data_IF_627985878737
#
_entry.id   IF_627985878737
#
_cell.length_a   1.000
_cell.length_b   1.000
_cell.length_c   1.000
_cell.angle_alpha   90.00
_cell.angle_beta   90.00
_cell.angle_gamma   90.00
#
_symmetry.space_group_name_H-M   'P 1'
#
loop_
_entity.id
_entity.type
_entity.pdbx_description
1 polymer ?
#
# COMPACT_ATOMS: atom_id res chain seq x y z
N UNK A 1 -5.99 0.12 -4.82
CA UNK A 1 -5.08 -0.06 -3.82
C UNK A 1 -5.31 -1.58 -3.18
N UNK A 2 -4.00 -2.38 -3.26
CA UNK A 2 -3.67 -3.72 -3.11
C UNK A 2 -4.05 -3.38 -1.37
N UNK A 3 -4.64 -4.25 -1.12
CA UNK A 3 -4.87 -5.01 0.15
C UNK A 3 -4.68 -6.28 0.69
N UNK A 4 -3.73 -5.96 1.76
CA UNK A 4 -3.12 -7.37 2.44
C UNK A 4 -3.57 -7.64 3.89
N UNK A 5 -3.53 -9.00 4.32
CA UNK A 5 -4.71 -9.28 5.18
C UNK A 5 -3.94 -9.79 6.12
N UNK A 6 -3.83 -9.25 7.72
CA UNK A 6 -2.65 -10.66 8.52
C UNK A 6 -2.91 -11.95 8.81
N UNK A 7 -1.44 -12.53 8.30
CA UNK A 7 -1.45 -13.51 8.29
C UNK A 7 -0.96 -13.98 10.00
N UNK A 8 -1.85 -15.77 10.21
CA UNK A 8 -1.21 -16.25 11.89
C UNK A 8 -0.62 -16.95 11.21
N UNK A 9 0.88 -17.25 12.31
CA UNK A 9 2.09 -18.10 12.46
C UNK A 9 2.07 -19.58 11.85
N UNK A 10 0.44 -20.45 12.64
CA UNK A 10 -0.15 -21.33 12.14
C UNK A 10 -0.24 -21.20 10.38
N UNK A 11 -1.00 -20.61 9.88
CA UNK A 11 -1.28 -20.27 8.42
C UNK A 11 0.26 -20.29 7.71
N UNK A 12 0.65 -19.33 7.80
CA UNK A 12 2.20 -18.74 7.58
C UNK A 12 2.67 -20.10 7.27
N UNK A 13 2.98 -20.93 7.91
CA UNK A 13 3.94 -22.10 8.11
C UNK A 13 3.84 -23.32 6.99
N UNK A 14 2.30 -22.90 6.34
CA UNK A 14 1.95 -23.89 5.60
C UNK A 14 1.79 -23.26 4.00
N UNK A 15 2.29 -22.02 4.08
CA UNK A 15 2.41 -21.17 2.40
C UNK A 15 3.44 -21.95 1.59
N UNK A 16 2.77 -22.17 0.70
CA UNK A 16 4.34 -22.23 -0.83
C UNK A 16 5.14 -21.12 -0.87
N UNK A 17 5.87 -20.85 -1.59
CA UNK A 17 6.83 -19.98 -2.11
C UNK A 17 6.08 -18.87 -2.98
N UNK A 18 5.58 -19.31 -3.25
CA UNK A 18 4.02 -18.76 -4.24
C UNK A 18 2.88 -17.64 -3.57
N UNK A 19 2.57 -19.18 -2.67
CA UNK A 19 1.96 -18.06 -1.60
C UNK A 19 2.80 -16.87 -0.77
N UNK A 20 3.85 -17.22 -0.08
CA UNK A 20 4.62 -16.11 0.70
C UNK A 20 4.78 -14.65 -0.15
N UNK A 21 4.82 -15.31 -1.45
CA UNK A 21 5.37 -14.04 -2.39
C UNK A 21 3.78 -12.98 -1.73
N UNK A 22 2.91 -13.88 -2.82
CA UNK A 22 1.52 -13.31 -2.95
C UNK A 22 0.89 -12.43 -1.49
N UNK A 23 1.33 -12.89 -0.66
CA UNK A 23 0.93 -12.33 0.83
C UNK A 23 1.79 -11.15 1.31
N UNK A 24 3.00 -11.11 1.15
CA UNK A 24 3.94 -10.40 1.62
C UNK A 24 5.09 -9.49 0.94
N UNK A 25 4.92 -10.17 -0.16
CA UNK A 25 5.80 -9.35 -1.43
C UNK A 25 5.09 -8.41 -2.10
N UNK A 26 5.64 -7.12 -2.09
CA UNK A 26 4.67 -5.47 -2.65
C UNK A 26 6.03 -5.88 -3.91
N UNK A 27 5.45 -6.42 -5.00
CA UNK A 27 6.04 -6.22 -6.52
C UNK A 27 5.98 -4.96 -7.00
N UNK A 28 6.54 -4.52 -7.50
CA UNK A 28 6.64 -3.20 -8.69
C UNK A 28 5.94 -1.62 -7.99
N UNK A 29 7.01 -1.20 -6.69
CA UNK A 29 6.26 -0.54 -5.87
C UNK A 29 6.70 0.66 -6.54
N UNK A 30 7.23 0.70 -7.47
CA UNK A 30 7.43 2.24 -7.90
C UNK A 30 7.17 2.41 -9.35
N UNK A 31 6.09 2.84 -9.52
CA UNK A 31 6.12 3.03 -11.11
C UNK A 31 5.65 4.43 -11.71
N UNK A 32 6.08 4.83 -13.32
CA UNK A 32 6.50 6.25 -13.67
C UNK A 32 5.33 7.30 -13.32
N UNK A 33 5.43 8.27 -12.77
CA UNK A 33 3.90 8.87 -12.69
C UNK A 33 2.44 8.52 -12.16
N UNK A 34 2.78 7.54 -11.16
CA UNK A 34 1.98 7.01 -10.08
C UNK A 34 2.40 6.60 -9.14
N UNK A 35 1.05 7.04 -8.31
CA UNK A 35 1.06 6.60 -6.31
C UNK A 35 0.89 5.00 -6.42
N UNK A 36 1.14 4.30 -6.42
CA UNK A 36 1.30 2.59 -5.60
C UNK A 36 1.63 2.37 -4.11
N UNK A 37 0.07 1.81 -3.95
CA UNK A 37 -0.41 1.95 -2.18
C UNK A 37 -0.75 0.65 -2.64
N UNK A 38 -0.33 -0.15 -0.95
CA UNK A 38 -0.60 -1.30 -0.35
C UNK A 38 -0.89 -0.94 0.47
N UNK A 39 -1.89 -1.39 1.29
CA UNK A 39 -2.77 -1.23 2.64
C UNK A 39 -2.76 -2.81 3.40
N UNK A 40 -1.78 -2.36 4.36
CA UNK A 40 -1.62 -3.48 5.54
C UNK A 40 -2.89 -3.47 6.71
N UNK A 41 -3.64 -4.27 6.48
CA UNK A 41 -3.77 -4.81 8.25
C UNK A 41 -2.99 -4.95 9.23
N UNK A 42 -2.16 -5.36 9.27
CA UNK A 42 -1.24 -4.77 10.30
C UNK A 42 -0.77 -3.57 10.19
N UNK A 43 -1.59 -3.48 11.72
CA UNK A 43 -1.52 -1.94 11.92
C UNK A 43 -1.85 -0.71 11.34
N UNK A 44 -2.80 -0.92 10.28
CA UNK A 44 -3.22 0.01 9.02
C UNK A 44 -2.15 0.37 8.39
N UNK A 45 -0.80 0.31 8.10
CA UNK A 45 0.20 0.57 7.88
C UNK A 45 -0.19 0.63 6.15
N UNK A 46 0.58 1.78 5.69
CA UNK A 46 0.13 2.31 4.19
C UNK A 46 1.40 2.32 3.90
N UNK A 47 2.26 1.46 2.58
CA UNK A 47 3.54 1.90 1.83
C UNK A 47 3.23 2.34 0.37
N UNK A 48 3.83 3.16 0.21
CA UNK A 48 3.79 4.31 -0.97
C UNK A 48 4.76 4.19 -1.48
N UNK A 49 5.23 3.99 -2.99
CA UNK A 49 5.66 4.09 -3.68
C UNK A 49 5.32 5.31 -4.62
N UNK A 50 6.48 6.18 -4.93
CA UNK A 50 5.89 7.20 -5.69
C UNK A 50 7.00 7.62 -6.98
N UNK A 51 6.94 7.60 -8.09
CA UNK A 51 8.03 8.27 -8.75
C UNK A 51 7.59 9.25 -10.13
N UNK A 52 7.71 9.96 -9.34
CA UNK A 52 7.29 11.09 -10.66
C UNK A 52 8.16 11.17 -11.75
N UNK A 53 8.30 11.36 -13.17
CA UNK A 53 8.69 11.54 -13.75
C UNK A 53 8.61 12.67 -14.80
N UNK A 54 7.10 12.65 -15.41
CA UNK A 54 7.50 13.64 -16.17
C UNK A 54 6.07 14.60 -15.79
N UNK A 55 5.53 14.02 -14.64
CA UNK A 55 4.04 14.88 -13.63
C UNK A 55 4.66 15.26 -12.59
N UNK A 56 4.15 16.21 -11.85
CA UNK A 56 3.30 16.06 -10.82
C UNK A 56 2.93 15.27 -10.09
N UNK A 57 2.93 13.96 -9.07
CA UNK A 57 2.36 12.89 -8.42
C UNK A 57 1.50 13.58 -7.50
N UNK A 58 0.24 13.91 -6.99
CA UNK A 58 -0.60 14.00 -6.34
C UNK A 58 -0.64 12.53 -5.25
N UNK A 59 -0.50 12.63 -3.93
CA UNK A 59 -1.11 11.73 -3.07
C UNK A 59 -1.68 10.94 -2.99
N UNK A 60 -2.47 11.38 -3.27
CA UNK A 60 -4.34 10.65 -3.72
C UNK A 60 -4.09 10.13 -4.91
N UNK A 61 -3.39 10.79 -6.25
CA UNK A 61 -3.76 10.13 -6.93
C UNK A 61 -4.14 8.76 -7.62
N UNK A 62 -4.96 8.39 -7.96
CA UNK A 62 -5.61 6.90 -7.83
C UNK A 62 -6.21 6.58 -7.22
N UNK A 63 -6.54 7.15 -5.80
CA UNK A 63 -7.39 7.02 -4.30
C UNK A 63 -8.38 7.13 -4.05
N UNK A 64 -9.17 6.89 -3.81
CA UNK A 64 -10.51 7.56 -3.20
C UNK A 64 -10.04 7.61 -1.68
N UNK A 65 -10.05 8.76 -1.20
CA UNK A 65 -9.89 8.81 0.13
C UNK A 65 -11.02 8.27 1.05
N UNK A 66 -12.22 8.90 0.86
CA UNK A 66 -13.59 8.87 1.11
C UNK A 66 -13.83 7.00 1.52
N UNK A 67 -13.39 6.94 -0.27
CA UNK A 67 -13.82 4.93 -0.19
C UNK A 67 -12.97 4.15 0.79
N UNK A 68 -11.55 4.66 0.55
CA UNK A 68 -10.61 3.94 1.33
C UNK A 68 -10.09 3.51 2.61
N UNK A 69 -10.30 5.39 3.22
CA UNK A 69 -10.26 5.47 4.35
C UNK A 69 -10.93 6.38 5.69
N UNK A 70 -12.34 6.88 4.69
CA UNK A 70 -13.13 7.09 5.26
C UNK A 70 -12.88 9.10 6.07
N UNK A 71 -11.92 9.64 5.19
CA UNK A 71 -11.45 10.63 5.24
C UNK A 71 -11.47 12.13 4.13
N UNK A 72 -11.25 12.91 4.00
CA UNK A 72 -11.51 13.87 3.08
C UNK A 72 -10.48 13.99 2.24
N UNK A 73 -9.05 13.46 2.98
CA UNK A 73 -7.78 13.56 2.29
C UNK A 73 -6.82 12.69 2.86
N UNK A 74 -5.85 12.07 2.34
CA UNK A 74 -5.11 11.38 2.60
C UNK A 74 -4.58 10.99 4.16
N UNK A 75 -3.96 12.50 4.97
CA UNK A 75 -3.42 12.51 5.73
C UNK A 75 -4.02 13.20 7.40
N UNK A 76 -5.83 12.89 6.66
CA UNK A 76 -6.30 13.81 7.96
C UNK A 76 -6.24 13.20 9.17
N UNK A 77 -5.78 11.86 9.21
CA UNK A 77 -5.85 11.31 10.64
C UNK A 77 -4.59 10.46 10.43
N UNK A 78 -3.55 10.90 9.57
CA UNK A 78 -2.69 9.57 9.64
C UNK A 78 -1.26 10.80 9.92
N UNK A 79 0.03 10.07 9.51
CA UNK A 79 1.58 10.14 9.48
C UNK A 79 2.00 9.56 8.49
N UNK A 80 2.87 10.57 8.10
CA UNK A 80 3.85 9.87 6.94
C UNK A 80 5.41 10.07 7.08
N UNK A 81 6.63 9.01 7.21
CA UNK A 81 7.53 9.00 6.53
C UNK A 81 8.07 9.23 5.02
N UNK A 82 9.03 9.97 4.16
CA UNK A 82 9.20 9.71 3.16
C UNK A 82 10.57 9.69 3.21
N UNK A 83 11.47 9.15 2.66
CA UNK A 83 12.87 8.60 2.25
C UNK A 83 13.19 8.35 0.61
#
# INVERSE_FOLDING_TARGET
MDIRYSANQKDFKRYTTEETRAEFLIDNLYVDDQVVAVYSHVDRMVTLGCKPVSEAVPLDKGIDCMKNFGTAYILERREIGIF
#
